data_IF_837519979694
#
_entry.id   IF_837519979694
#
_cell.length_a   1.000
_cell.length_b   1.000
_cell.length_c   1.000
_cell.angle_alpha   90.00
_cell.angle_beta   90.00
_cell.angle_gamma   90.00
#
_symmetry.space_group_name_H-M   'P 1'
#
loop_
_entity.id
_entity.type
_entity.pdbx_description
1 polymer ?
#
# COMPACT_ATOMS: atom_id res chain seq x y z
N UNK A 1 -12.29 12.44 4.74
CA UNK A 1 -11.25 11.52 5.06
C UNK A 1 -9.97 12.27 5.56
N UNK A 2 -9.42 12.46 6.40
CA UNK A 2 -7.76 13.28 7.10
C UNK A 2 -7.20 12.40 6.09
N UNK A 3 -5.68 12.83 5.30
CA UNK A 3 -4.64 12.44 5.12
C UNK A 3 -4.34 11.45 6.18
N UNK A 4 -3.66 11.59 7.67
CA UNK A 4 -3.05 11.18 8.73
C UNK A 4 -4.30 10.02 9.15
N UNK A 5 -5.05 10.08 9.42
CA UNK A 5 -6.59 8.61 9.27
C UNK A 5 -6.42 7.76 8.44
N UNK A 6 -6.38 8.24 7.05
CA UNK A 6 -5.93 7.63 5.81
C UNK A 6 -4.70 6.43 6.55
N UNK A 7 -3.63 7.52 6.57
CA UNK A 7 -2.48 6.70 6.97
C UNK A 7 -2.86 5.79 8.28
N UNK A 8 -2.68 6.07 9.14
CA UNK A 8 -3.16 5.68 10.40
C UNK A 8 -4.31 3.92 10.15
N UNK A 9 -5.06 3.91 9.06
CA UNK A 9 -6.05 2.98 8.67
C UNK A 9 -5.10 1.97 8.11
N UNK A 10 -4.80 2.31 7.28
CA UNK A 10 -3.80 1.85 6.07
C UNK A 10 -2.34 0.93 6.32
N UNK A 11 -1.70 1.32 7.12
CA UNK A 11 -0.22 1.40 7.64
C UNK A 11 0.38 0.58 8.27
N UNK A 12 -0.63 -0.17 8.79
CA UNK A 12 -0.67 -1.92 9.27
C UNK A 12 -0.52 -2.27 8.05
N UNK A 13 -1.45 -2.41 7.30
CA UNK A 13 -1.33 -3.28 6.07
C UNK A 13 -0.48 -3.11 5.11
N UNK A 14 0.46 -2.27 5.03
CA UNK A 14 0.93 -1.55 4.12
C UNK A 14 2.29 -2.04 4.82
N UNK A 15 2.58 -2.32 6.06
CA UNK A 15 3.81 -2.71 6.71
C UNK A 15 3.57 -4.74 6.43
N UNK A 16 2.57 -5.50 6.55
CA UNK A 16 2.40 -6.53 5.93
C UNK A 16 2.52 -6.77 5.20
N UNK A 17 2.44 -5.88 3.68
CA UNK A 17 2.78 -5.95 2.48
C UNK A 17 4.24 -6.28 2.33
N UNK A 18 5.18 -5.19 2.88
CA UNK A 18 6.45 -4.90 3.15
C UNK A 18 6.68 -6.00 3.77
N UNK A 19 6.52 -6.45 4.64
CA UNK A 19 6.88 -7.91 5.03
C UNK A 19 7.07 -9.38 4.23
N UNK A 20 5.55 -9.35 3.80
CA UNK A 20 5.13 -10.44 2.80
C UNK A 20 6.18 -10.63 1.46
N UNK A 21 6.55 -9.52 1.16
CA UNK A 21 7.54 -8.88 -0.19
C UNK A 21 9.18 -9.41 0.20
N UNK A 22 9.21 -9.48 1.56
CA UNK A 22 10.86 -9.78 2.11
C UNK A 22 10.34 -11.38 2.53
N UNK A 23 9.64 -12.01 2.92
CA UNK A 23 9.53 -13.49 2.89
C UNK A 23 10.48 -14.42 1.76
N UNK A 24 10.74 -15.06 1.83
CA UNK A 24 11.42 -16.14 0.85
C UNK A 24 9.71 -16.81 0.51
N UNK A 25 8.89 -17.52 0.87
CA UNK A 25 7.79 -18.10 0.93
C UNK A 25 6.61 -17.24 0.64
N UNK A 26 6.40 -16.73 -0.66
CA UNK A 26 5.35 -15.91 -1.24
C UNK A 26 3.86 -16.87 -1.70
N UNK A 27 2.80 -16.55 -0.51
CA UNK A 27 1.31 -16.79 -0.85
C UNK A 27 1.22 -16.25 -2.17
N UNK A 28 0.99 -16.72 -3.20
CA UNK A 28 0.31 -16.12 -4.03
C UNK A 28 -1.06 -15.05 -3.85
N UNK A 29 -1.81 -15.85 -3.41
CA UNK A 29 -3.80 -15.95 -2.30
C UNK A 29 -3.23 -14.40 -1.70
N UNK A 30 -2.46 -14.36 -1.04
CA UNK A 30 -2.01 -12.76 -0.34
C UNK A 30 -1.48 -11.73 -1.14
N UNK A 31 -0.46 -12.37 -1.72
CA UNK A 31 0.12 -11.20 -2.83
C UNK A 31 -0.98 -10.92 -3.29
N UNK A 32 -1.89 -11.40 -4.11
CA UNK A 32 -2.47 -10.47 -4.90
C UNK A 32 -3.75 -9.79 -4.18
N UNK A 33 -4.49 -10.23 -2.80
CA UNK A 33 -5.21 -9.64 -2.00
C UNK A 33 -4.32 -8.52 -1.05
N UNK A 34 -3.15 -8.05 -1.18
CA UNK A 34 -2.83 -7.40 -0.30
C UNK A 34 -2.39 -6.01 -1.26
N UNK A 35 -1.67 -6.48 -2.98
CA UNK A 35 -1.39 -5.59 -3.95
C UNK A 35 -2.84 -5.03 -4.17
N UNK A 36 -3.89 -5.75 -4.54
CA UNK A 36 -5.20 -4.87 -4.83
C UNK A 36 -5.32 -3.82 -3.70
N UNK A 37 -5.29 -3.83 -2.56
CA UNK A 37 -5.84 -3.18 -1.44
C UNK A 37 -4.61 -1.83 -1.59
N UNK A 38 -2.83 -2.19 -2.03
CA UNK A 38 -2.19 -0.89 -2.55
C UNK A 38 -2.34 -0.41 -3.65
N UNK A 39 -3.13 -0.86 -4.31
CA UNK A 39 -3.30 -0.45 -5.78
C UNK A 39 -4.40 0.39 -5.60
N UNK A 40 -5.46 0.20 -4.86
CA UNK A 40 -6.53 0.59 -4.16
C UNK A 40 -6.85 2.31 -3.61
N UNK A 41 -5.58 2.03 -2.73
CA UNK A 41 -5.04 3.27 -1.62
C UNK A 41 -4.42 3.83 -2.43
N UNK A 42 -3.12 3.57 -3.44
CA UNK A 42 -2.64 4.78 -4.37
C UNK A 42 -3.92 5.41 -5.43
N UNK A 43 -4.47 4.65 -5.85
CA UNK A 43 -5.79 5.58 -6.62
C UNK A 43 -6.05 6.56 -5.98
N UNK A 44 -6.84 6.03 -4.52
CA UNK A 44 -7.63 7.01 -3.83
C UNK A 44 -6.56 8.09 -3.20
N UNK A 45 -5.24 7.72 -3.15
CA UNK A 45 -4.29 8.96 -2.42
C UNK A 45 -3.92 9.48 -3.44
N UNK A 46 -3.92 9.27 -5.46
CA UNK A 46 -3.75 9.73 -6.23
C UNK A 46 -4.63 11.06 -6.36
N UNK A 47 -6.53 10.87 -6.44
CA UNK A 47 -7.39 11.77 -6.24
C UNK A 47 -7.56 12.37 -5.19
N UNK A 48 -7.04 12.14 -3.78
CA UNK A 48 -7.17 13.23 -3.00
C UNK A 48 -6.09 13.64 -2.45
N UNK A 49 -4.64 13.21 -2.66
CA UNK A 49 -3.64 13.67 -1.85
C UNK A 49 -3.05 13.69 -2.69
N UNK A 50 -2.78 14.34 -4.10
CA UNK A 50 -2.00 14.17 -4.83
C UNK A 50 -0.48 14.64 -5.16
N UNK A 51 -0.02 15.64 -4.25
CA UNK A 51 0.98 16.71 -3.53
C UNK A 51 1.87 16.07 -2.50
N UNK A 52 1.06 14.76 -1.85
CA UNK A 52 2.11 14.28 -1.08
C UNK A 52 2.45 12.99 -0.69
N UNK A 53 3.49 12.60 0.24
CA UNK A 53 4.53 11.52 0.05
C UNK A 53 3.92 9.98 0.46
N UNK A 54 2.79 10.16 0.98
CA UNK A 54 1.85 8.91 1.03
C UNK A 54 1.61 8.55 -0.48
N UNK A 55 1.62 9.06 -1.78
CA UNK A 55 1.60 8.40 -2.69
C UNK A 55 2.68 8.10 -3.49
N UNK A 56 3.79 8.32 -3.19
CA UNK A 56 5.14 8.09 -3.56
C UNK A 56 5.29 6.81 -2.44
N UNK A 57 5.23 6.91 -1.56
CA UNK A 57 4.93 5.80 -0.84
C UNK A 57 4.68 4.39 -1.04
N UNK A 58 3.12 4.27 -1.24
CA UNK A 58 2.37 3.45 -1.71
C UNK A 58 3.01 2.93 -3.40
N UNK A 59 3.05 4.07 -4.49
CA UNK A 59 3.82 3.77 -5.51
C UNK A 59 5.56 3.05 -5.51
N UNK A 60 5.93 3.02 -4.49
CA UNK A 60 6.94 2.80 -4.43
C UNK A 60 6.63 1.08 -3.73
N UNK A 61 5.71 0.75 -2.91
CA UNK A 61 5.36 -0.51 -2.33
C UNK A 61 4.70 -1.20 -4.02
N UNK A 62 3.80 -0.54 -4.67
CA UNK A 62 3.42 -1.31 -5.57
C UNK A 62 4.39 -1.86 -6.79
N UNK A 63 5.40 -1.19 -6.96
CA UNK A 63 6.55 -1.35 -7.82
C UNK A 63 7.79 -2.61 -7.33
N UNK A 64 7.01 -3.19 -6.11
CA UNK A 64 8.37 -4.07 -5.69
C UNK A 64 7.40 -5.43 -5.27
N UNK A 65 6.31 -5.38 -5.54
CA UNK A 65 5.55 -6.64 -5.97
C UNK A 65 6.27 -7.11 -7.18
#
# INVERSE_FOLDING_TARGET
MKETRFIAQNKEKWQESERLLKESTKDPEKISTLFTQVVDDLSYSRTYYPNRSVRVYLNKIAREY
#
